data_IF_161341137821
#
_entry.id   IF_161341137821
#
_cell.length_a   1.000
_cell.length_b   1.000
_cell.length_c   1.000
_cell.angle_alpha   90.00
_cell.angle_beta   90.00
_cell.angle_gamma   90.00
#
_symmetry.space_group_name_H-M   'P 1'
#
loop_
_entity.id
_entity.type
_entity.pdbx_description
1 polymer ?
#
# COMPACT_ATOMS: atom_id res chain seq x y z
N UNK A 1 6.40 5.14 23.19
CA UNK A 1 7.09 3.96 22.94
C UNK A 1 7.41 3.49 24.31
N UNK A 2 7.13 2.05 24.13
CA UNK A 2 7.65 1.30 25.48
C UNK A 2 9.13 0.98 25.13
N UNK A 3 10.16 0.78 25.73
CA UNK A 3 11.43 0.54 25.29
C UNK A 3 12.46 -0.53 26.08
N UNK A 4 12.53 -1.53 25.55
CA UNK A 4 13.21 -2.25 26.97
C UNK A 4 14.92 -2.30 26.55
N UNK A 5 15.30 -1.79 27.38
CA UNK A 5 17.26 -1.41 27.21
C UNK A 5 17.74 -2.75 26.43
N UNK A 6 18.41 -2.47 25.38
CA UNK A 6 19.16 -3.47 24.69
C UNK A 6 20.02 -4.27 25.35
N UNK A 7 20.69 -3.85 26.19
CA UNK A 7 21.86 -4.52 27.13
C UNK A 7 20.92 -5.06 28.49
N UNK A 8 19.48 -5.21 28.18
CA UNK A 8 19.08 -5.71 29.46
C UNK A 8 18.82 -7.10 29.31
N UNK A 9 19.45 -7.71 27.80
CA UNK A 9 19.45 -8.64 27.63
C UNK A 9 20.84 -9.53 27.18
N UNK A 10 20.64 -10.43 28.26
CA UNK A 10 22.23 -11.30 28.20
C UNK A 10 23.45 -11.26 27.22
N UNK A 11 23.92 -11.27 26.96
CA UNK A 11 25.48 -11.41 26.05
C UNK A 11 24.63 -13.05 25.85
N UNK A 12 25.08 -14.13 26.79
CA UNK A 12 24.86 -15.55 26.20
C UNK A 12 23.25 -15.52 25.57
N UNK A 13 22.53 -15.05 25.86
CA UNK A 13 20.59 -14.99 25.10
C UNK A 13 21.29 -14.62 23.63
N UNK A 14 21.79 -13.43 23.67
CA UNK A 14 21.99 -12.83 22.02
C UNK A 14 23.09 -13.67 21.47
N UNK A 15 23.97 -14.58 22.07
CA UNK A 15 25.04 -15.60 20.98
C UNK A 15 23.96 -16.84 20.47
N UNK A 16 22.83 -17.01 21.37
CA UNK A 16 22.17 -18.16 20.92
C UNK A 16 21.07 -17.80 20.58
N UNK A 17 20.31 -16.20 20.21
CA UNK A 17 19.19 -15.98 19.11
C UNK A 17 19.91 -14.82 18.87
N UNK A 18 19.10 -14.88 17.39
CA UNK A 18 18.91 -13.43 16.81
C UNK A 18 18.49 -12.49 17.64
N UNK A 19 18.59 -11.38 17.75
CA UNK A 19 17.76 -9.88 18.01
C UNK A 19 16.91 -10.09 18.18
N UNK A 20 16.59 -9.71 16.53
CA UNK A 20 15.47 -9.39 15.92
C UNK A 20 14.46 -10.29 16.00
N UNK A 21 14.78 -11.37 16.28
CA UNK A 21 13.51 -12.73 16.62
C UNK A 21 13.40 -12.20 18.33
N UNK A 22 14.27 -12.45 18.82
CA UNK A 22 14.11 -12.08 20.23
C UNK A 22 12.75 -10.68 20.37
N UNK A 23 13.05 -9.61 19.93
CA UNK A 23 12.41 -8.25 19.74
C UNK A 23 11.27 -8.85 18.96
N UNK A 24 10.51 -9.24 18.20
CA UNK A 24 9.97 -10.15 17.47
C UNK A 24 8.82 -10.65 18.79
N UNK A 25 9.48 -11.54 19.26
CA UNK A 25 8.81 -12.83 19.87
C UNK A 25 8.61 -11.96 20.44
N UNK A 26 9.40 -11.37 22.15
CA UNK A 26 8.59 -10.68 22.80
C UNK A 26 7.69 -9.69 22.89
N UNK A 27 7.44 -8.55 21.51
CA UNK A 27 6.47 -8.13 21.33
C UNK A 27 5.26 -8.80 21.29
N UNK A 28 5.02 -9.61 20.34
CA UNK A 28 4.41 -10.79 19.48
C UNK A 28 3.57 -11.26 21.02
N UNK A 29 4.48 -11.85 21.64
CA UNK A 29 4.01 -12.60 23.32
C UNK A 29 3.15 -11.97 24.17
N UNK A 30 3.35 -10.44 23.99
CA UNK A 30 3.04 -9.25 24.86
C UNK A 30 1.72 -9.02 24.26
N UNK A 31 1.38 -8.69 23.11
CA UNK A 31 0.00 -8.83 22.58
C UNK A 31 -0.97 -10.01 22.63
N UNK A 32 -0.49 -11.16 22.39
CA UNK A 32 -1.24 -11.93 22.57
C UNK A 32 -1.90 -12.50 24.00
N UNK A 33 -0.82 -12.21 24.89
CA UNK A 33 -1.28 -12.21 26.54
C UNK A 33 -2.26 -10.82 27.02
N UNK A 34 -2.17 -9.76 26.31
CA UNK A 34 -2.74 -8.71 26.62
C UNK A 34 -3.53 -8.70 25.67
N UNK A 35 -4.42 -9.18 24.88
CA UNK A 35 -4.97 -8.79 23.84
C UNK A 35 -6.56 -8.32 24.36
N UNK A 36 -6.64 -9.50 24.99
CA UNK A 36 -8.42 -9.32 26.00
C UNK A 36 -8.40 -7.82 26.57
N UNK A 37 -7.29 -7.20 27.00
CA UNK A 37 -7.03 -6.23 27.72
C UNK A 37 -6.77 -5.04 26.64
N UNK A 38 -6.56 -5.17 26.05
CA UNK A 38 -6.01 -4.18 24.92
C UNK A 38 -6.80 -3.76 24.54
N UNK A 39 -7.76 -4.81 23.59
CA UNK A 39 -9.17 -4.32 22.34
C UNK A 39 -10.06 -3.77 22.92
N UNK A 40 -10.53 -4.03 24.48
CA UNK A 40 -11.47 -2.65 24.81
C UNK A 40 -11.50 -1.46 24.65
N UNK A 41 -9.78 -0.98 24.80
CA UNK A 41 -9.01 0.06 24.96
C UNK A 41 -9.19 0.54 23.43
N UNK A 42 -8.60 -0.07 22.64
CA UNK A 42 -9.01 -0.09 21.47
C UNK A 42 -10.42 0.44 20.96
N UNK A 43 -11.29 -0.46 21.23
CA UNK A 43 -12.82 -0.24 21.31
C UNK A 43 -13.37 1.54 21.52
N UNK A 44 -13.11 1.64 22.81
CA UNK A 44 -13.28 3.12 23.23
C UNK A 44 -12.87 4.11 22.78
N UNK A 45 -11.57 4.06 22.41
CA UNK A 45 -10.51 5.00 21.78
C UNK A 45 -11.51 5.29 20.70
N UNK A 46 -12.13 4.62 19.50
CA UNK A 46 -12.82 4.59 18.47
C UNK A 46 -12.09 4.17 17.11
N UNK A 47 -11.01 3.68 17.45
CA UNK A 47 -9.55 3.15 16.46
C UNK A 47 -8.65 4.02 16.37
N UNK A 48 -8.38 5.44 17.60
CA UNK A 48 -7.42 6.45 17.56
C UNK A 48 -6.12 5.33 18.27
N UNK A 49 -6.39 4.71 18.88
CA UNK A 49 -5.49 4.09 19.44
C UNK A 49 -4.76 2.63 18.53
N UNK A 50 -3.43 2.28 18.72
CA UNK A 50 -3.34 0.86 17.70
C UNK A 50 -2.16 0.42 18.44
N UNK A 51 -1.94 -0.96 18.40
CA UNK A 51 -0.58 -1.13 19.26
C UNK A 51 -0.72 -2.28 18.55
N UNK A 52 1.04 -2.80 17.77
CA UNK A 52 1.70 -3.44 16.83
C UNK A 52 2.48 -3.78 17.05
N UNK A 53 2.98 -5.07 16.18
CA UNK A 53 4.39 -5.32 16.69
C UNK A 53 4.81 -5.49 14.49
N UNK A 54 5.68 -3.87 14.81
CA UNK A 54 6.34 -3.51 13.64
C UNK A 54 7.78 -3.94 13.37
N UNK A 55 8.34 -4.63 12.60
CA UNK A 55 9.66 -4.64 12.41
C UNK A 55 10.01 -4.50 10.96
N UNK A 56 10.76 -3.27 11.04
CA UNK A 56 11.41 -2.59 9.79
C UNK A 56 12.55 -2.21 9.94
N UNK A 57 13.53 -2.62 9.36
CA UNK A 57 15.04 -2.45 9.33
C UNK A 57 15.67 -0.76 9.07
N UNK A 58 14.60 -0.46 8.16
CA UNK A 58 14.89 1.26 7.94
C UNK A 58 13.81 2.02 8.32
N UNK A 59 13.30 1.18 9.61
CA UNK A 59 12.16 2.16 10.21
C UNK A 59 13.07 3.16 11.40
N UNK A 60 13.06 4.40 11.28
CA UNK A 60 13.73 5.74 12.27
C UNK A 60 12.74 5.29 13.48
N UNK A 61 13.36 5.61 14.99
CA UNK A 61 12.80 6.07 15.89
C UNK A 61 13.01 7.72 16.31
N UNK A 62 12.18 8.09 16.80
CA UNK A 62 12.21 9.31 17.48
C UNK A 62 13.30 9.25 18.83
N UNK A 63 14.07 10.54 18.54
CA UNK A 63 15.28 10.38 19.60
C UNK A 63 14.95 11.03 20.76
N UNK A 64 15.32 10.41 22.04
CA UNK A 64 15.12 11.64 22.96
C UNK A 64 15.26 12.69 22.90
N UNK A 65 14.66 13.51 23.60
CA UNK A 65 15.01 15.41 23.45
C UNK A 65 14.74 15.68 21.87
N UNK A 66 14.44 14.88 21.19
CA UNK A 66 13.95 15.94 19.89
C UNK A 66 12.34 16.58 19.90
N UNK A 67 12.47 17.37 18.64
CA UNK A 67 11.29 18.33 18.64
C UNK A 67 10.21 17.58 17.95
N UNK A 68 9.08 17.56 18.63
CA UNK A 68 7.95 17.24 17.76
C UNK A 68 7.34 17.98 16.51
N UNK A 69 7.48 17.81 15.17
CA UNK A 69 7.43 18.24 13.97
C UNK A 69 6.20 19.33 14.08
N UNK A 70 5.07 19.19 14.57
CA UNK A 70 3.84 19.44 14.42
C UNK A 70 3.44 20.25 15.59
N UNK A 71 3.58 19.83 16.73
CA UNK A 71 3.32 20.24 18.13
C UNK A 71 4.68 21.15 18.99
N UNK A 72 4.50 22.19 19.74
CA UNK A 72 5.87 22.92 20.64
C UNK A 72 5.30 21.60 21.53
N UNK A 73 6.32 20.71 21.36
CA UNK A 73 6.91 19.76 22.06
C UNK A 73 7.61 18.94 22.05
N UNK A 74 8.73 18.48 23.08
CA UNK A 74 9.61 17.40 22.83
C UNK A 74 9.91 15.98 23.46
N UNK A 75 10.65 15.06 22.81
CA UNK A 75 10.49 13.73 23.59
C UNK A 75 11.25 13.57 24.18
N UNK A 76 9.93 13.49 25.41
CA UNK A 76 10.53 12.92 26.94
C UNK A 76 10.62 11.30 27.45
N UNK A 77 11.50 11.23 28.32
CA UNK A 77 11.34 9.92 28.75
C UNK A 77 11.52 9.55 30.26
N UNK A 78 10.27 8.50 30.78
CA UNK A 78 10.25 8.36 31.88
C UNK A 78 10.39 7.40 32.29
N UNK A 79 10.56 6.69 33.67
CA UNK A 79 10.37 5.26 33.97
C UNK A 79 8.76 4.63 34.11
N UNK A 80 8.57 3.47 34.15
CA UNK A 80 7.34 2.67 33.83
C UNK A 80 6.26 2.89 35.48
N UNK A 81 7.37 3.71 36.34
CA UNK A 81 6.64 3.55 37.57
C UNK A 81 6.01 5.36 38.06
N UNK A 82 6.37 6.10 36.97
CA UNK A 82 5.83 7.41 37.02
C UNK A 82 4.94 7.90 35.83
N UNK A 83 4.39 6.31 35.04
CA UNK A 83 3.40 6.34 34.03
C UNK A 83 1.79 6.84 34.99
N UNK A 84 1.24 6.73 35.96
CA UNK A 84 0.51 7.13 36.67
C UNK A 84 0.15 8.58 36.85
N UNK A 85 1.14 9.04 37.07
CA UNK A 85 1.92 10.66 37.34
C UNK A 85 1.75 11.22 36.09
N UNK A 86 1.71 10.62 34.99
CA UNK A 86 2.36 11.30 33.41
C UNK A 86 1.32 12.68 33.02
N UNK A 87 1.22 13.44 32.96
CA UNK A 87 0.95 14.74 32.35
C UNK A 87 1.52 15.21 30.87
N UNK A 88 1.20 15.62 29.86
CA UNK A 88 1.40 16.36 28.35
C UNK A 88 2.48 17.05 28.69
N UNK A 89 2.30 18.02 29.73
CA UNK A 89 2.66 19.00 30.08
C UNK A 89 4.56 18.83 30.18
N UNK A 90 4.73 17.35 30.82
CA UNK A 90 6.05 17.32 30.82
C UNK A 90 7.10 17.02 29.32
N UNK A 91 5.80 17.27 28.43
CA UNK A 91 6.84 17.35 27.20
C UNK A 91 6.71 18.87 26.72
N UNK A 92 6.52 19.98 27.62
CA UNK A 92 7.10 21.29 27.50
C UNK A 92 8.28 21.93 26.62
N UNK A 93 8.10 22.51 25.73
CA UNK A 93 9.84 22.98 25.81
C UNK A 93 10.82 24.00 26.73
N UNK A 94 9.52 24.78 27.51
CA UNK A 94 10.35 25.86 29.00
C UNK A 94 10.62 24.59 30.13
N UNK A 95 9.53 23.44 30.22
CA UNK A 95 9.51 22.84 31.07
C UNK A 95 9.49 21.25 31.33
N UNK A 96 10.39 20.80 30.40
CA UNK A 96 10.30 19.43 30.12
C UNK A 96 10.76 19.00 31.45
N UNK A 97 9.83 17.42 31.67
CA UNK A 97 10.77 16.39 32.70
C UNK A 97 11.09 15.39 32.04
N UNK A 98 12.59 15.09 31.60
CA UNK A 98 13.20 13.84 31.02
C UNK A 98 13.82 13.30 32.14
N UNK A 99 13.38 12.58 32.38
CA UNK A 99 14.11 11.26 33.47
C UNK A 99 15.07 10.11 32.68
N UNK A 100 16.53 10.70 33.40
CA UNK A 100 17.93 10.00 32.74
C UNK A 100 18.63 8.73 33.23
N UNK A 101 17.20 8.40 34.08
CA UNK A 101 17.52 6.79 34.40
C UNK A 101 16.85 5.93 34.09
N UNK A 102 16.18 6.40 32.59
CA UNK A 102 15.55 5.93 31.28
C UNK A 102 16.78 4.85 30.95
N UNK A 103 18.19 5.26 30.86
CA UNK A 103 19.01 4.08 30.39
C UNK A 103 19.52 3.38 31.03
N UNK A 104 19.15 3.31 32.37
CA UNK A 104 20.06 2.02 33.48
C UNK A 104 19.01 0.71 33.08
N UNK A 105 19.71 -0.07 33.48
CA UNK A 105 19.40 -1.52 33.00
C UNK A 105 20.65 -2.56 33.91
N UNK A 106 19.88 -3.80 34.12
CA UNK A 106 20.76 -4.90 35.28
C UNK A 106 21.18 -6.00 33.39
N UNK A 107 22.26 -6.41 33.07
CA UNK A 107 22.07 -7.76 32.25
C UNK A 107 21.69 -8.45 32.63
N UNK A 108 20.71 -8.99 31.56
CA UNK A 108 19.85 -10.39 32.01
C UNK A 108 18.88 -10.24 32.69
N UNK A 109 18.52 -9.22 32.80
CA UNK A 109 16.93 -8.90 33.52
C UNK A 109 15.82 -9.37 32.78
N UNK A 110 15.90 -9.14 31.17
CA UNK A 110 15.35 -9.75 29.64
C UNK A 110 14.90 -10.53 29.78
N UNK A 111 16.06 -11.43 30.15
CA UNK A 111 16.14 -13.14 29.56
C UNK A 111 15.12 -14.01 29.45
N UNK A 112 14.74 -13.64 30.79
CA UNK A 112 13.17 -14.85 31.54
C UNK A 112 12.37 -14.73 30.41
N UNK A 113 12.25 -13.40 30.12
CA UNK A 113 11.03 -12.82 29.27
C UNK A 113 11.29 -13.25 27.78
N UNK A 114 12.58 -13.49 27.21
CA UNK A 114 13.03 -13.67 25.63
C UNK A 114 12.94 -14.85 25.68
N UNK A 115 13.54 -15.59 26.62
CA UNK A 115 13.26 -16.96 26.87
C UNK A 115 11.59 -17.76 26.67
N UNK A 116 10.57 -17.31 27.32
CA UNK A 116 9.73 -17.68 27.25
C UNK A 116 8.59 -17.47 26.15
N UNK A 117 9.19 -15.79 25.37
CA UNK A 117 8.58 -15.45 24.42
C UNK A 117 9.03 -16.19 22.99
N UNK A 118 10.06 -16.55 22.76
CA UNK A 118 10.74 -17.46 21.89
C UNK A 118 10.24 -18.78 21.73
N UNK A 119 10.11 -19.18 22.84
CA UNK A 119 9.71 -20.63 23.46
C UNK A 119 7.73 -20.89 22.38
N UNK A 120 7.57 -19.41 22.86
CA UNK A 120 5.67 -19.06 22.68
C UNK A 120 5.83 -19.10 21.29
N UNK A 121 6.58 -17.87 20.52
CA UNK A 121 6.43 -17.36 19.21
C UNK A 121 7.25 -17.80 18.29
N UNK A 122 8.42 -18.33 18.58
CA UNK A 122 9.46 -19.05 17.69
C UNK A 122 10.04 -18.15 16.69
N UNK A 123 10.50 -16.66 17.11
CA UNK A 123 11.07 -15.87 16.03
C UNK A 123 10.02 -15.27 14.90
N UNK A 124 10.83 -14.32 14.52
CA UNK A 124 9.87 -13.33 13.20
C UNK A 124 10.69 -14.26 11.80
N UNK A 125 9.51 -14.92 11.57
CA UNK A 125 9.49 -16.00 9.66
C UNK A 125 10.03 -15.62 8.81
N UNK A 126 9.73 -14.12 8.76
CA UNK A 126 10.35 -13.20 7.26
C UNK A 126 12.09 -13.32 7.16
N UNK A 127 12.85 -13.89 7.73
CA UNK A 127 14.01 -13.88 7.25
C UNK A 127 14.24 -15.37 6.33
N UNK A 128 13.32 -15.94 6.68
CA UNK A 128 13.27 -17.25 5.57
C UNK A 128 13.18 -16.93 3.93
N UNK A 129 13.89 -17.35 3.39
CA UNK A 129 13.99 -17.38 1.79
C UNK A 129 12.42 -17.81 1.34
N UNK A 130 11.81 -17.20 0.42
CA UNK A 130 10.05 -17.71 -0.26
C UNK A 130 9.26 -16.96 0.76
N UNK A 131 9.58 -16.81 1.77
CA UNK A 131 8.38 -16.42 3.10
C UNK A 131 7.76 -15.35 2.74
N UNK A 132 6.33 -15.32 2.38
CA UNK A 132 5.85 -13.78 2.46
C UNK A 132 5.88 -13.37 3.95
N UNK A 133 5.86 -12.24 4.07
CA UNK A 133 6.08 -11.42 5.33
C UNK A 133 5.04 -12.17 6.21
N UNK A 134 5.47 -12.82 7.74
CA UNK A 134 5.21 -13.25 8.84
C UNK A 134 3.81 -12.15 9.14
N UNK A 135 2.67 -12.52 8.86
CA UNK A 135 1.64 -11.36 9.43
C UNK A 135 2.40 -10.84 10.91
N UNK A 136 2.50 -10.07 11.93
CA UNK A 136 2.70 -9.46 13.15
C UNK A 136 1.23 -9.10 13.68
N UNK A 137 1.06 -9.36 14.78
CA UNK A 137 -0.19 -9.19 15.38
C UNK A 137 -0.20 -7.76 15.24
N UNK A 138 -1.57 -6.98 15.31
CA UNK A 138 -1.73 -6.22 15.17
C UNK A 138 -3.44 -6.04 15.90
N UNK A 139 -3.72 -5.17 17.03
CA UNK A 139 -4.68 -5.06 17.80
C UNK A 139 -5.19 -3.61 17.49
N UNK A 140 -6.23 -3.53 16.44
CA UNK A 140 -6.64 -1.86 15.90
C UNK A 140 -8.16 -2.75 15.97
N UNK A 141 -9.09 -1.13 16.01
CA UNK A 141 -10.36 -2.24 15.20
C UNK A 141 -9.85 -1.83 13.40
N UNK A 142 -10.87 -2.76 12.93
CA UNK A 142 -10.44 -3.50 11.37
C UNK A 142 -10.95 -1.95 11.13
N UNK A 143 -10.09 -1.24 10.43
CA UNK A 143 -10.52 -0.52 9.64
C UNK A 143 -12.06 -0.55 8.76
N UNK A 144 -13.13 -0.45 9.14
CA UNK A 144 -14.26 0.02 8.60
C UNK A 144 -13.52 0.73 7.27
N UNK A 145 -13.50 -0.11 6.26
CA UNK A 145 -12.81 0.22 4.63
C UNK A 145 -13.12 1.71 4.35
N UNK A 146 -12.18 2.48 4.95
CA UNK A 146 -13.22 4.04 4.91
C UNK A 146 -13.18 4.31 3.16
N UNK A 147 -14.63 4.39 2.69
CA UNK A 147 -14.83 4.03 1.40
C UNK A 147 -13.84 4.23 0.50
N UNK A 148 -13.36 3.34 0.37
CA UNK A 148 -11.97 3.00 -0.69
C UNK A 148 -11.70 4.24 -1.52
N UNK A 149 -10.93 5.21 -1.42
CA UNK A 149 -10.96 6.08 -2.33
C UNK A 149 -10.36 5.33 -3.72
N UNK A 150 -10.60 5.48 -4.83
CA UNK A 150 -10.07 4.40 -6.01
C UNK A 150 -8.87 5.18 -6.33
N UNK A 151 -7.59 4.98 -6.06
CA UNK A 151 -6.71 5.42 -6.48
C UNK A 151 -6.38 5.68 -8.00
N UNK A 152 -5.15 6.24 -8.28
CA UNK A 152 -5.00 6.62 -9.69
C UNK A 152 -4.46 5.31 -10.07
N UNK A 153 -3.73 4.37 -10.33
CA UNK A 153 -3.57 2.91 -10.39
C UNK A 153 -4.81 2.27 -10.78
N UNK A 154 -6.05 2.51 -10.37
CA UNK A 154 -7.17 1.13 -10.46
C UNK A 154 -7.85 2.12 -11.31
N UNK A 155 -7.78 3.62 -11.60
CA UNK A 155 -8.45 4.77 -12.48
C UNK A 155 -7.98 4.13 -13.90
N UNK A 156 -6.58 4.40 -13.58
CA UNK A 156 -5.55 3.96 -14.43
C UNK A 156 -5.94 2.33 -15.42
N UNK A 157 -6.25 1.71 -14.94
CA UNK A 157 -6.69 0.29 -15.04
C UNK A 157 -7.54 0.21 -15.77
N UNK A 158 -8.55 0.57 -15.15
CA UNK A 158 -9.98 0.34 -15.58
C UNK A 158 -10.64 1.28 -16.67
N UNK A 159 -9.98 2.19 -16.97
CA UNK A 159 -9.88 3.08 -17.75
C UNK A 159 -9.21 2.38 -19.18
N UNK A 160 -7.83 2.02 -18.98
CA UNK A 160 -7.42 1.05 -19.96
C UNK A 160 -7.76 -0.08 -20.59
N UNK A 161 -8.41 -0.89 -19.49
CA UNK A 161 -9.46 -1.71 -20.03
C UNK A 161 -10.95 -1.78 -20.35
N UNK A 162 -11.39 -0.64 -20.27
CA UNK A 162 -12.83 -0.18 -21.05
C UNK A 162 -12.50 0.15 -22.16
N UNK A 163 -11.25 0.82 -22.72
CA UNK A 163 -10.55 1.56 -23.58
C UNK A 163 -10.39 0.41 -24.24
N UNK A 164 -9.47 -0.78 -23.85
CA UNK A 164 -9.64 -1.77 -25.30
C UNK A 164 -10.28 -2.85 -25.32
N UNK A 165 -11.70 -2.53 -24.29
CA UNK A 165 -12.67 -3.60 -24.58
C UNK A 165 -13.62 -3.13 -26.13
N UNK A 166 -13.38 -0.94 -25.52
CA UNK A 166 -14.43 -0.72 -26.87
C UNK A 166 -13.79 -0.80 -28.20
N UNK A 167 -12.42 -0.79 -28.52
CA UNK A 167 -11.92 -1.64 -29.52
C UNK A 167 -11.47 -2.88 -30.14
N UNK A 168 -11.99 -3.69 -29.51
CA UNK A 168 -11.65 -5.01 -29.54
C UNK A 168 -13.04 -5.90 -29.19
N UNK A 169 -13.77 -5.67 -28.66
CA UNK A 169 -14.53 -6.34 -28.13
C UNK A 169 -14.18 -7.86 -26.84
N UNK A 170 -12.68 -7.65 -26.45
CA UNK A 170 -12.84 -8.49 -25.54
C UNK A 170 -12.21 -8.46 -24.50
N UNK A 171 -13.09 -9.30 -23.32
CA UNK A 171 -13.61 -8.43 -22.32
C UNK A 171 -11.87 -8.97 -21.54
N UNK A 172 -11.55 -10.61 -21.70
CA UNK A 172 -10.36 -10.87 -20.73
C UNK A 172 -9.25 -10.02 -21.12
N UNK A 173 -8.69 -10.04 -22.51
CA UNK A 173 -7.45 -9.23 -23.13
C UNK A 173 -7.40 -7.77 -22.67
N UNK A 174 -9.19 -7.26 -22.35
CA UNK A 174 -9.11 -6.00 -22.08
C UNK A 174 -8.89 -5.90 -20.40
N UNK A 175 -8.77 -6.58 -19.57
CA UNK A 175 -8.37 -6.52 -18.14
C UNK A 175 -7.14 -6.88 -17.89
N UNK A 176 -6.30 -7.96 -18.80
CA UNK A 176 -4.74 -8.50 -19.09
C UNK A 176 -4.34 -6.75 -19.74
N UNK A 177 -4.38 -6.03 -20.13
CA UNK A 177 -3.90 -4.98 -21.03
C UNK A 177 -3.99 -3.71 -19.71
N UNK A 178 -5.33 -3.40 -19.50
CA UNK A 178 -4.96 -2.40 -18.22
C UNK A 178 -4.59 -2.24 -17.26
N UNK A 179 -4.09 -3.75 -16.95
CA UNK A 179 -3.39 -3.65 -15.63
C UNK A 179 -1.83 -3.54 -16.46
N UNK A 180 -1.41 -4.24 -17.14
CA UNK A 180 -0.31 -3.92 -18.10
C UNK A 180 0.23 -2.56 -18.37
N UNK A 181 -0.69 -1.63 -18.87
CA UNK A 181 -0.62 -0.50 -19.08
C UNK A 181 -0.21 0.09 -17.71
N UNK A 182 -1.32 0.03 -16.48
CA UNK A 182 -1.43 0.56 -15.44
C UNK A 182 -0.06 0.08 -14.92
N UNK A 183 0.88 -0.70 -15.01
CA UNK A 183 2.14 -1.06 -14.25
C UNK A 183 3.07 -0.44 -15.37
N UNK A 184 3.06 -0.33 -16.27
CA UNK A 184 4.00 0.24 -17.26
C UNK A 184 3.98 1.80 -16.84
N UNK A 185 2.75 2.39 -16.47
CA UNK A 185 2.64 3.77 -16.55
C UNK A 185 3.30 4.12 -15.09
N UNK A 186 3.70 3.25 -14.28
CA UNK A 186 4.06 3.57 -12.93
C UNK A 186 5.17 3.14 -12.75
N UNK A 187 5.68 2.05 -13.31
CA UNK A 187 7.31 2.25 -13.61
C UNK A 187 8.03 3.37 -14.12
N UNK A 188 7.38 3.55 -15.44
CA UNK A 188 7.82 5.14 -16.31
C UNK A 188 7.75 5.81 -15.74
N UNK A 189 6.80 6.33 -14.41
CA UNK A 189 6.92 7.62 -13.41
C UNK A 189 8.14 7.86 -12.83
N UNK A 190 9.00 6.36 -11.82
CA UNK A 190 9.96 5.79 -11.37
C UNK A 190 11.57 6.23 -12.66
N UNK A 191 11.12 5.85 -13.53
CA UNK A 191 12.58 5.31 -14.57
C UNK A 191 12.48 6.09 -15.56
N UNK A 192 11.54 6.96 -15.76
CA UNK A 192 12.08 8.04 -17.05
C UNK A 192 12.93 8.61 -17.38
N UNK A 193 13.96 9.29 -17.01
CA UNK A 193 15.25 9.85 -16.78
C UNK A 193 16.09 8.77 -17.47
N UNK A 194 16.24 7.75 -16.38
CA UNK A 194 17.56 6.35 -16.71
C UNK A 194 17.13 6.12 -17.76
N UNK A 195 15.91 5.30 -18.29
CA UNK A 195 15.28 4.94 -19.60
C UNK A 195 15.78 5.86 -20.18
N UNK A 196 15.41 6.98 -20.79
CA UNK A 196 15.73 8.25 -22.17
C UNK A 196 16.96 7.69 -22.27
N UNK A 197 17.97 7.54 -21.47
CA UNK A 197 19.40 7.80 -21.66
C UNK A 197 19.48 6.10 -22.01
N UNK A 198 19.21 5.10 -21.50
CA UNK A 198 18.98 3.33 -21.24
C UNK A 198 18.87 3.36 -23.00
N UNK A 199 17.66 3.57 -23.08
CA UNK A 199 16.95 3.15 -24.42
C UNK A 199 17.70 3.43 -25.88
N UNK A 200 18.24 4.74 -25.98
CA UNK A 200 19.43 5.45 -26.94
C UNK A 200 20.62 4.70 -26.37
N UNK A 201 20.79 3.99 -25.75
CA UNK A 201 22.18 3.19 -25.39
C UNK A 201 21.97 1.78 -25.99
N UNK A 202 20.41 1.13 -25.41
CA UNK A 202 20.42 0.27 -25.79
C UNK A 202 19.99 -0.26 -27.86
N UNK A 203 19.41 1.04 -28.00
CA UNK A 203 18.76 0.87 -29.68
C UNK A 203 20.60 1.30 -29.98
N UNK A 204 21.66 1.83 -29.96
CA UNK A 204 22.57 1.62 -30.49
C UNK A 204 23.80 0.46 -30.65
N UNK A 205 23.37 -0.01 -29.51
CA UNK A 205 23.76 -2.19 -29.59
C UNK A 205 23.04 -3.06 -29.81
N UNK A 206 22.53 -2.69 -30.42
CA UNK A 206 21.28 -4.12 -31.32
C UNK A 206 21.31 -5.01 -30.12
N UNK A 207 20.72 -4.72 -28.49
CA UNK A 207 20.99 -6.40 -27.74
C UNK A 207 19.11 -5.53 -27.82
N UNK A 208 18.52 -4.93 -28.18
CA UNK A 208 16.85 -5.07 -28.21
C UNK A 208 16.55 -6.12 -29.10
N UNK A 209 17.01 -6.82 -30.07
CA UNK A 209 16.56 -8.20 -30.62
C UNK A 209 17.06 -9.49 -29.94
N UNK A 210 18.04 -9.38 -28.99
CA UNK A 210 18.92 -10.28 -28.49
C UNK A 210 17.55 -10.82 -27.04
N UNK A 211 17.11 -9.85 -26.32
CA UNK A 211 16.12 -10.42 -25.24
C UNK A 211 15.01 -10.48 -25.37
N UNK A 212 14.47 -10.18 -26.60
CA UNK A 212 12.89 -9.99 -27.87
C UNK A 212 12.87 -11.89 -28.09
N UNK A 213 13.66 -12.66 -28.02
CA UNK A 213 13.93 -13.43 -28.87
C UNK A 213 13.99 -14.84 -27.64
N UNK A 214 14.45 -14.35 -26.13
CA UNK A 214 14.61 -15.25 -25.57
C UNK A 214 13.27 -15.66 -24.39
N UNK A 215 12.26 -14.63 -24.14
CA UNK A 215 11.14 -14.80 -22.94
C UNK A 215 9.87 -14.98 -24.07
N UNK A 216 9.94 -15.15 -25.22
CA UNK A 216 8.36 -15.83 -26.12
C UNK A 216 7.66 -14.90 -26.02
N UNK A 217 7.82 -13.77 -26.16
CA UNK A 217 7.12 -12.35 -26.16
C UNK A 217 6.83 -11.56 -27.64
N UNK A 218 5.99 -12.11 -28.10
CA UNK A 218 5.64 -11.24 -29.50
C UNK A 218 5.26 -9.88 -29.00
N UNK A 219 5.96 -8.87 -29.71
CA UNK A 219 5.28 -7.40 -29.44
C UNK A 219 4.24 -7.15 -30.93
N UNK A 220 2.92 -6.15 -30.67
CA UNK A 220 2.15 -6.03 -31.01
C UNK A 220 2.08 -4.41 -30.69
N UNK A 221 1.28 -4.30 -31.78
CA UNK A 221 0.53 -2.61 -32.46
C UNK A 221 -0.67 -2.36 -31.41
N UNK A 222 -1.18 -2.28 -30.16
CA UNK A 222 -2.28 -1.51 -30.04
C UNK A 222 -2.80 -0.38 -29.03
N UNK A 223 -3.41 0.15 -29.27
CA UNK A 223 -4.36 1.51 -28.73
C UNK A 223 -2.98 2.98 -28.75
N UNK A 224 -2.10 2.52 -29.79
CA UNK A 224 -1.26 3.49 -30.47
C UNK A 224 0.12 3.09 -29.50
N UNK A 225 -0.09 1.75 -28.96
CA UNK A 225 1.82 1.14 -28.05
C UNK A 225 1.79 0.40 -28.68
N UNK A 226 3.58 -0.11 -28.77
CA UNK A 226 3.68 -1.31 -28.89
C UNK A 226 3.79 -2.07 -27.36
N UNK A 227 3.37 -3.06 -27.31
CA UNK A 227 3.02 -4.01 -26.28
C UNK A 227 3.80 -5.34 -26.27
N UNK A 228 4.09 -5.66 -25.58
CA UNK A 228 4.66 -7.17 -25.63
C UNK A 228 3.01 -8.44 -24.95
N UNK A 229 3.11 -9.18 -25.96
CA UNK A 229 2.13 -10.17 -25.57
C UNK A 229 2.81 -11.80 -25.50
N UNK A 230 2.59 -12.81 -24.77
CA UNK A 230 3.12 -14.14 -24.76
C UNK A 230 2.24 -14.75 -25.90
N UNK A 231 2.64 -16.22 -26.53
CA UNK A 231 2.24 -16.71 -27.56
C UNK A 231 0.26 -17.07 -26.92
N UNK A 232 -0.09 -17.11 -26.18
CA UNK A 232 -1.19 -17.30 -25.22
C UNK A 232 -1.82 -15.85 -25.49
N UNK A 233 -1.39 -14.75 -25.77
CA UNK A 233 -2.29 -13.71 -26.32
C UNK A 233 -2.46 -12.64 -24.85
N UNK A 234 -1.79 -13.03 -23.87
CA UNK A 234 -1.96 -12.19 -23.10
C UNK A 234 -0.73 -11.13 -22.55
N UNK A 235 -0.72 -9.92 -22.29
CA UNK A 235 0.01 -9.29 -22.20
C UNK A 235 1.06 -9.26 -21.16
N UNK A 236 2.17 -9.20 -20.62
CA UNK A 236 3.98 -9.07 -20.33
C UNK A 236 4.44 -8.05 -20.27
N UNK A 237 5.41 -7.95 -19.04
CA UNK A 237 6.39 -6.70 -18.86
C UNK A 237 7.03 -7.24 -17.74
N UNK A 238 8.18 -7.10 -17.89
CA UNK A 238 9.65 -7.97 -17.51
C UNK A 238 9.41 -9.67 -16.81
N UNK A 239 9.16 -9.59 -17.90
CA UNK A 239 8.77 -11.50 -17.70
C UNK A 239 7.51 -11.64 -17.34
N UNK A 240 6.79 -10.81 -16.61
CA UNK A 240 5.77 -11.01 -16.01
C UNK A 240 4.84 -11.34 -17.11
N UNK A 241 3.27 -12.44 -16.91
CA UNK A 241 2.13 -11.84 -17.20
C UNK A 241 1.11 -11.25 -16.72
N UNK A 242 0.64 -10.59 -16.80
CA UNK A 242 -1.05 -9.97 -16.52
C UNK A 242 -2.06 -10.70 -17.07
N UNK A 243 -2.76 -11.41 -16.14
CA UNK A 243 -3.90 -12.18 -16.34
C UNK A 243 -4.84 -11.37 -15.82
N UNK A 244 -6.19 -12.10 -16.55
CA UNK A 244 -7.28 -11.32 -16.45
C UNK A 244 -7.44 -11.22 -14.83
N UNK A 245 -7.58 -12.89 -14.01
CA UNK A 245 -7.55 -12.75 -12.63
C UNK A 245 -6.79 -12.24 -11.93
N UNK A 246 -5.69 -11.39 -12.30
CA UNK A 246 -4.68 -10.58 -11.70
C UNK A 246 -5.10 -9.35 -11.66
N UNK A 247 -5.87 -8.37 -12.83
CA UNK A 247 -7.08 -7.64 -12.91
C UNK A 247 -7.65 -7.88 -12.05
N UNK A 248 -8.83 -8.98 -11.77
CA UNK A 248 -9.85 -8.78 -10.92
C UNK A 248 -9.80 -9.53 -9.16
N UNK A 249 -8.06 -9.81 -9.17
CA UNK A 249 -7.53 -9.63 -7.59
C UNK A 249 -6.89 -8.21 -7.24
N UNK A 250 -6.28 -7.10 -8.11
CA UNK A 250 -5.89 -5.71 -7.63
C UNK A 250 -6.57 -5.10 -7.95
N UNK A 251 -7.40 -5.30 -9.08
CA UNK A 251 -7.64 -3.80 -9.37
C UNK A 251 -9.56 -3.82 -8.96
N UNK A 252 -10.47 -4.81 -9.87
CA UNK A 252 -11.61 -5.17 -9.37
C UNK A 252 -11.88 -5.26 -7.84
N UNK A 253 -11.31 -5.84 -7.03
CA UNK A 253 -11.13 -6.43 -5.83
C UNK A 253 -11.31 -4.59 -5.23
N UNK A 254 -10.10 -3.87 -5.21
CA UNK A 254 -9.61 -2.69 -4.58
C UNK A 254 -11.15 -1.30 -5.08
N UNK A 255 -11.60 -1.88 -6.01
CA UNK A 255 -12.41 -0.74 -6.41
C UNK A 255 -13.36 -1.03 -5.98
N UNK A 256 -13.84 -1.97 -5.91
CA UNK A 256 -15.27 -2.80 -4.83
C UNK A 256 -15.18 -2.52 -3.22
N UNK A 257 -14.05 -2.04 -3.33
CA UNK A 257 -14.16 -1.32 -1.84
C UNK A 257 -14.19 -0.03 -1.63
N UNK A 258 -14.89 0.73 -2.40
CA UNK A 258 -15.41 2.08 -2.65
C UNK A 258 -17.11 1.87 -3.36
N UNK A 259 -16.97 1.18 -4.26
CA UNK A 259 -18.31 1.27 -5.25
C UNK A 259 -18.68 -0.31 -6.38
N UNK A 260 -19.08 -0.76 -6.02
CA UNK A 260 -19.84 -2.03 -7.13
C UNK A 260 -18.91 -2.08 -8.24
N UNK A 261 -17.83 -2.80 -8.53
CA UNK A 261 -17.38 -3.03 -9.79
C UNK A 261 -17.90 -2.84 -11.21
N UNK A 262 -18.95 -3.45 -10.98
CA UNK A 262 -19.75 -3.18 -12.27
C UNK A 262 -20.56 -1.98 -12.44
N UNK A 263 -20.62 -1.33 -11.60
CA UNK A 263 -21.01 -0.09 -11.54
C UNK A 263 -20.00 1.11 -12.18
N UNK A 264 -18.49 0.94 -11.63
CA UNK A 264 -17.75 1.55 -12.32
C UNK A 264 -17.19 1.21 -13.62
N UNK A 265 -17.66 0.20 -13.70
CA UNK A 265 -17.49 -0.89 -15.20
C UNK A 265 -17.90 0.16 -16.32
N UNK A 266 -19.27 0.10 -16.18
CA UNK A 266 -20.40 0.71 -16.60
C UNK A 266 -20.35 2.17 -17.28
N UNK A 267 -20.27 2.66 -15.51
CA UNK A 267 -19.57 4.31 -15.96
C UNK A 267 -18.22 4.79 -16.90
N UNK A 268 -16.81 3.67 -16.96
CA UNK A 268 -16.12 3.55 -17.49
C UNK A 268 -16.28 4.05 -18.55
N UNK A 269 -17.53 2.55 -19.44
CA UNK A 269 -17.42 2.79 -20.85
C UNK A 269 -18.36 3.94 -21.08
N UNK A 270 -19.20 4.02 -20.82
CA UNK A 270 -20.31 4.94 -20.87
C UNK A 270 -19.45 6.71 -21.13
N UNK A 271 -18.65 6.57 -20.18
CA UNK A 271 -17.51 7.71 -20.52
C UNK A 271 -16.87 7.74 -21.44
N UNK A 272 -16.08 6.29 -21.96
CA UNK A 272 -15.41 6.36 -22.87
C UNK A 272 -15.67 6.26 -24.25
N UNK A 273 -17.44 6.10 -24.15
CA UNK A 273 -18.23 6.20 -25.71
C UNK A 273 -18.57 7.99 -25.79
N UNK A 274 -18.46 8.67 -25.28
CA UNK A 274 -18.72 9.98 -25.16
C UNK A 274 -17.31 10.57 -25.94
N UNK A 275 -16.32 9.98 -26.34
CA UNK A 275 -14.92 10.73 -26.70
C UNK A 275 -15.06 9.72 -28.11
N UNK A 276 -14.20 10.87 -29.67
CA UNK A 276 -14.18 10.02 -30.67
C UNK A 276 -13.01 8.49 -30.27
N UNK A 277 -13.73 7.89 -31.14
CA UNK A 277 -12.65 6.67 -31.37
C UNK A 277 -10.82 7.17 -31.70
N UNK A 278 -10.91 8.25 -32.26
CA UNK A 278 -9.46 8.28 -32.45
C UNK A 278 -8.54 8.78 -31.52
N UNK A 279 -9.16 9.06 -30.16
CA UNK A 279 -8.81 9.20 -28.66
C UNK A 279 -8.51 8.24 -28.33
N UNK A 280 -9.69 6.93 -28.19
CA UNK A 280 -9.07 6.05 -27.63
C UNK A 280 -7.58 5.21 -28.85
N UNK A 281 -7.43 5.60 -30.11
CA UNK A 281 -6.71 4.84 -30.47
C UNK A 281 -5.51 5.30 -30.42
N UNK A 282 -5.47 6.87 -29.74
CA UNK A 282 -3.99 7.45 -29.86
C UNK A 282 -3.52 7.64 -28.26
N UNK A 283 -2.57 7.19 -28.11
CA UNK A 283 -1.80 7.47 -26.46
C UNK A 283 -1.91 8.51 -25.83
N UNK A 284 -1.49 9.38 -26.25
CA UNK A 284 -1.63 10.72 -26.14
C UNK A 284 -2.52 11.72 -25.96
N UNK A 285 -3.86 11.83 -27.07
CA UNK A 285 -4.57 12.10 -26.82
C UNK A 285 -5.55 11.25 -25.26
N UNK A 286 -5.76 9.64 -25.04
CA UNK A 286 -6.28 8.90 -24.02
C UNK A 286 -5.16 9.83 -22.64
N UNK A 287 -4.20 9.75 -22.97
CA UNK A 287 -4.12 9.98 -21.46
C UNK A 287 -4.25 11.79 -21.19
N UNK A 288 -4.10 12.44 -21.92
CA UNK A 288 -4.09 13.84 -21.41
C UNK A 288 -5.68 14.52 -21.59
N UNK A 289 -6.43 14.11 -22.37
CA UNK A 289 -7.82 14.19 -22.88
C UNK A 289 -9.06 13.45 -22.00
N UNK A 290 -8.58 11.99 -21.74
CA UNK A 290 -9.29 11.18 -21.39
C UNK A 290 -9.05 10.70 -19.52
N UNK A 291 -8.09 10.16 -19.46
CA UNK A 291 -7.44 9.92 -18.32
C UNK A 291 -6.89 11.12 -17.17
N UNK A 292 -6.23 12.52 -17.33
CA UNK A 292 -6.03 12.92 -16.46
C UNK A 292 -6.86 13.71 -16.24
N UNK A 293 -8.07 14.06 -16.92
CA UNK A 293 -8.96 14.64 -16.12
C UNK A 293 -9.86 14.48 -15.03
N UNK A 294 -9.86 12.67 -15.25
CA UNK A 294 -10.60 12.55 -14.09
C UNK A 294 -10.32 11.36 -13.12
N UNK A 295 -8.77 11.28 -13.25
CA UNK A 295 -7.46 10.05 -13.01
C UNK A 295 -7.60 10.59 -11.29
N UNK A 296 -7.84 11.52 -10.36
CA UNK A 296 -8.14 12.18 -8.80
C UNK A 296 -9.56 11.88 -8.03
N UNK A 297 -10.77 12.23 -9.04
CA UNK A 297 -12.08 12.05 -8.84
C UNK A 297 -13.00 11.53 -9.72
N UNK A 298 -12.60 10.00 -10.17
CA UNK A 298 -13.27 9.81 -11.06
C UNK A 298 -14.46 9.26 -10.27
N UNK A 299 -15.06 8.78 -8.85
CA UNK A 299 -16.54 8.45 -8.46
C UNK A 299 -17.25 9.68 -8.73
N UNK A 300 -16.46 11.04 -8.29
CA UNK A 300 -17.59 12.26 -8.51
C UNK A 300 -17.82 12.62 -9.48
N UNK A 301 -16.82 12.11 -10.59
CA UNK A 301 -16.87 13.45 -11.89
C UNK A 301 -17.87 12.51 -12.82
N UNK A 302 -17.28 10.78 -12.66
CA UNK A 302 -17.68 9.98 -13.89
C UNK A 302 -19.12 9.37 -13.17
N UNK A 303 -18.76 8.42 -12.00
CA UNK A 303 -20.06 7.99 -11.59
C UNK A 303 -21.68 8.79 -10.97
N UNK A 304 -20.76 9.79 -9.98
CA UNK A 304 -22.01 10.15 -9.68
C UNK A 304 -22.57 11.41 -10.44
N UNK A 305 -21.81 12.17 -11.92
CA UNK A 305 -22.45 12.96 -12.57
C UNK A 305 -23.49 12.18 -13.02
N UNK A 306 -23.91 10.90 -13.65
CA UNK A 306 -24.70 10.08 -14.01
C UNK A 306 -25.92 10.16 -13.31
N UNK A 307 -25.70 10.02 -11.91
CA UNK A 307 -26.74 9.95 -11.43
C UNK A 307 -27.80 11.11 -11.51
N UNK A 308 -27.31 12.47 -11.18
CA UNK A 308 -27.80 13.78 -11.81
C UNK A 308 -28.87 13.65 -13.13
N UNK A 309 -28.03 13.25 -14.07
CA UNK A 309 -28.53 13.37 -15.51
C UNK A 309 -29.48 12.57 -15.67
N UNK A 310 -29.93 11.65 -14.57
CA UNK A 310 -30.83 10.84 -14.68
C UNK A 310 -31.94 10.83 -13.53
N UNK A 311 -31.83 11.44 -12.77
CA UNK A 311 -32.71 11.82 -11.85
C UNK A 311 -33.97 12.47 -12.92
N UNK A 312 -35.38 11.65 -12.92
CA UNK A 312 -36.48 12.24 -13.84
C UNK A 312 -37.24 13.39 -12.84
N UNK A 313 -37.56 14.27 -13.46
CA UNK A 313 -38.54 15.80 -13.21
C UNK A 313 -39.27 15.20 -12.12
N UNK A 314 -39.74 13.82 -12.22
CA UNK A 314 -40.29 13.48 -10.55
C UNK A 314 -39.58 13.35 -9.33
N UNK A 315 -38.55 12.76 -9.52
CA UNK A 315 -37.63 12.91 -8.34
C UNK A 315 -37.04 13.82 -7.64
N UNK A 316 -37.02 15.40 -8.24
CA UNK A 316 -36.35 16.58 -8.28
C UNK A 316 -38.12 17.06 -7.38
N UNK A 317 -38.91 17.10 -7.57
CA UNK A 317 -40.60 17.18 -7.14
C UNK A 317 -40.34 16.96 -5.83
N UNK A 318 -40.11 15.26 -5.72
CA UNK A 318 -39.88 15.16 -4.35
C UNK A 318 -39.51 15.66 -3.26
N UNK A 319 -38.57 16.62 -3.47
CA UNK A 319 -37.72 17.15 -2.60
C UNK A 319 -37.96 18.64 -2.38
N UNK A 320 -38.89 19.22 -2.76
CA UNK A 320 -39.95 20.46 -2.73
C UNK A 320 -41.59 19.88 -2.18
N UNK A 321 -41.79 18.77 -1.11
CA UNK A 321 -42.92 18.73 -0.44
C UNK A 321 -42.33 18.16 0.78
#
# INVERSE_FOLDING_TARGET
>A
HVHIHERAFSSDLLSKHNPLDVAFSIVEYTLRALKDKLMPIVMRSGGKVKVENEIDIKRVFTAPLSLHRKHDLCCVCFKPNAVDQFDISWANLESFRHDMSWKEYVEGEADSLAIEALAAVGGYRGWAEGVKEAKAASIALEEKPQAAKIGRFQVMALLQAARYYLLTGDLDKAKSFGLNRAIFYAWAKHHARDVKAALAAARARGAYKKEKEARGAKLIQVCGEEVFVTDSGWFTMGGVVQSPKDYDRQIALNISSAIPYEEAWKAAIEYLKSFPQSYLQDQQKFFNEVYKPVRDNFVDLVVKRKKSVHKTLDEIFKQFR
#
